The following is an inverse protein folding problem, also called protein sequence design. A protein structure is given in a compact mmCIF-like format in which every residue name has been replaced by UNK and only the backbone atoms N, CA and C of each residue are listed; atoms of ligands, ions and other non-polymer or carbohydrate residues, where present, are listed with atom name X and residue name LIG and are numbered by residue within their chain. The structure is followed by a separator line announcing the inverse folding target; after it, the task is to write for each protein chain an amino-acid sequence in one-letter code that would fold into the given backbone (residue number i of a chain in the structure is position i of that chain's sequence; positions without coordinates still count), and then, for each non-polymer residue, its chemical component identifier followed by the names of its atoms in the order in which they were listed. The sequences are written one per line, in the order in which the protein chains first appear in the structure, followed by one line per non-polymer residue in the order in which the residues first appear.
data_IF_217926905176
#
_entry.id   IF_217926905176
#
_cell.length_a   1.000
_cell.length_b   1.000
_cell.length_c   1.000
_cell.angle_alpha   90.00
_cell.angle_beta   90.00
_cell.angle_gamma   90.00
#
_symmetry.space_group_name_H-M   'P 1'
#
loop_
_entity.id
_entity.type
_entity.pdbx_description
1 polymer ?
#
# COMPACT_ATOMS: atom_id res chain seq x y z
N UNK A 1 10.13 -9.04 -1.55
CA UNK A 1 8.87 -9.64 -1.00
C UNK A 1 8.04 -10.00 -2.09
N UNK A 2 7.14 -11.03 -2.04
CA UNK A 2 6.14 -11.45 -3.23
C UNK A 2 4.90 -11.40 -2.73
N UNK A 3 4.06 -10.88 -3.64
CA UNK A 3 2.64 -11.01 -2.97
C UNK A 3 2.39 -12.21 -4.02
N UNK A 4 1.61 -13.61 -3.19
CA UNK A 4 1.63 -14.56 -3.70
C UNK A 4 0.47 -15.00 -4.01
N UNK A 5 -0.77 -13.96 -4.42
CA UNK A 5 -2.07 -14.29 -4.79
C UNK A 5 -2.27 -14.60 -6.13
N UNK A 6 -1.07 -14.08 -6.82
CA UNK A 6 -0.86 -14.13 -8.06
C UNK A 6 -0.27 -15.69 -8.74
N UNK A 7 0.21 -16.03 -8.14
CA UNK A 7 1.56 -17.06 -8.48
C UNK A 7 1.08 -17.77 -9.83
N UNK A 8 -0.48 -18.61 -9.28
CA UNK A 8 -1.54 -19.05 -10.06
C UNK A 8 -1.56 -18.89 -11.74
N UNK A 9 -0.75 -17.38 -12.10
CA UNK A 9 -1.27 -16.82 -13.58
C UNK A 9 0.38 -16.57 -14.19
N UNK A 10 1.05 -17.33 -13.10
CA UNK A 10 2.52 -16.88 -13.30
C UNK A 10 2.80 -15.02 -13.18
N UNK A 11 2.22 -14.70 -12.53
CA UNK A 11 3.18 -13.00 -12.21
C UNK A 11 2.53 -12.47 -10.21
N UNK A 12 3.64 -11.65 -10.26
CA UNK A 12 3.51 -11.51 -8.99
C UNK A 12 3.88 -9.96 -8.84
N UNK A 13 3.27 -9.41 -7.50
CA UNK A 13 3.94 -7.88 -7.23
C UNK A 13 5.16 -8.35 -6.66
N UNK A 14 6.27 -7.37 -7.06
CA UNK A 14 7.50 -7.09 -6.02
C UNK A 14 7.72 -6.32 -5.70
N UNK A 15 7.82 -5.70 -4.10
CA UNK A 15 7.89 -4.34 -3.52
C UNK A 15 9.35 -3.39 -4.13
N UNK A 16 9.06 -2.50 -4.68
CA UNK A 16 10.38 -1.97 -5.24
C UNK A 16 10.87 -0.87 -4.89
N UNK A 17 9.98 -0.43 -3.80
CA UNK A 17 10.30 1.19 -3.30
C UNK A 17 9.84 1.09 -2.10
N UNK A 18 10.37 1.20 -1.18
CA UNK A 18 9.62 1.71 0.11
C UNK A 18 9.60 2.81 1.16
N UNK A 19 9.50 3.34 1.38
CA UNK A 19 9.49 4.61 2.85
C UNK A 19 8.50 4.28 3.93
N UNK A 20 9.04 4.75 5.07
CA UNK A 20 8.60 4.31 6.47
C UNK A 20 9.05 5.54 6.99
N UNK A 21 8.26 6.01 7.60
CA UNK A 21 8.19 7.37 9.03
C UNK A 21 7.96 6.98 10.00
N UNK A 22 9.14 7.49 10.95
CA UNK A 22 8.47 6.60 12.46
C UNK A 22 8.50 8.07 13.14
N UNK A 23 7.47 8.20 13.62
CA UNK A 23 6.43 9.29 13.99
C UNK A 23 6.48 9.19 15.70
N UNK A 24 6.22 8.07 16.47
CA UNK A 24 5.95 8.29 18.20
C UNK A 24 6.55 6.36 18.22
N UNK A 25 6.98 6.41 19.58
CA UNK A 25 7.16 4.90 19.65
C UNK A 25 6.41 4.35 19.83
N UNK A 26 6.21 2.93 20.11
CA UNK A 26 5.14 2.23 20.28
C UNK A 26 5.48 1.18 21.60
N UNK A 27 4.70 0.67 22.30
CA UNK A 27 5.43 -0.30 23.25
C UNK A 27 4.52 -1.35 23.85
N UNK A 28 4.96 -2.60 24.37
CA UNK A 28 4.17 -3.55 24.35
C UNK A 28 3.40 -3.24 25.34
N UNK A 29 1.84 -3.52 25.10
CA UNK A 29 0.76 -3.61 25.48
C UNK A 29 -0.03 -2.53 24.58
N UNK A 30 0.73 -1.83 24.24
CA UNK A 30 -0.46 -1.21 23.05
C UNK A 30 -1.05 -1.39 22.16
N UNK A 31 -2.29 -1.03 22.24
CA UNK A 31 -3.48 -1.26 21.13
C UNK A 31 -3.10 -0.51 19.93
N UNK A 32 -2.98 -1.49 18.82
CA UNK A 32 -2.05 -0.63 17.34
C UNK A 32 -4.01 -0.90 16.40
N UNK A 33 -3.88 0.14 15.47
CA UNK A 33 -4.72 0.44 14.65
C UNK A 33 -3.96 0.87 13.41
N UNK A 34 -4.09 -0.58 12.18
CA UNK A 34 -3.07 -0.57 11.34
C UNK A 34 -4.31 0.12 9.87
N UNK A 35 -4.38 0.95 8.96
CA UNK A 35 -4.80 1.22 7.96
C UNK A 35 -4.26 1.48 6.80
N UNK A 36 -4.60 0.44 5.99
CA UNK A 36 -3.99 0.42 4.74
C UNK A 36 -4.82 0.18 3.63
N UNK A 37 -4.30 0.98 2.61
CA UNK A 37 -5.14 1.07 1.12
C UNK A 37 -4.41 1.53 0.16
N UNK A 38 -4.43 1.12 -1.00
CA UNK A 38 -4.13 0.89 -2.51
C UNK A 38 -4.88 2.35 -3.06
N UNK A 39 -3.60 3.26 -3.36
CA UNK A 39 -3.99 4.54 -3.49
C UNK A 39 -3.75 5.01 -5.21
N UNK A 40 -2.72 3.74 -5.77
CA UNK A 40 -2.74 4.07 -7.12
C UNK A 40 -2.70 2.17 -7.51
N UNK A 41 -2.68 2.58 -8.93
CA UNK A 41 -2.69 1.28 -10.25
C UNK A 41 -2.43 1.40 -11.23
N UNK A 42 -0.97 2.09 -11.86
CA UNK A 42 -0.49 2.53 -13.36
C UNK A 42 -0.02 1.67 -13.47
N UNK A 43 0.14 1.24 -14.84
CA UNK A 43 0.85 0.25 -15.77
C UNK A 43 0.87 -1.16 -15.02
N UNK A 44 2.39 -1.34 -14.71
CA UNK A 44 2.79 -2.39 -13.99
C UNK A 44 2.85 -1.76 -12.82
N UNK A 45 2.63 -0.33 -11.92
CA UNK A 45 3.36 -0.05 -10.54
C UNK A 45 1.83 0.10 -9.96
N UNK A 46 2.12 -0.02 -8.57
CA UNK A 46 0.85 -0.08 -7.63
C UNK A 46 1.32 0.46 -6.33
N UNK A 47 1.05 1.80 -5.88
CA UNK A 47 1.49 2.33 -4.66
C UNK A 47 0.59 1.64 -3.38
N UNK A 48 0.60 1.25 -2.57
CA UNK A 48 0.01 1.10 -1.51
C UNK A 48 0.76 1.67 -0.37
N UNK A 49 -0.19 2.36 0.94
CA UNK A 49 -0.32 3.57 1.89
C UNK A 49 -0.62 3.08 3.06
N UNK A 50 0.24 3.25 4.05
CA UNK A 50 -0.45 2.65 5.81
C UNK A 50 -0.28 3.90 6.60
N UNK A 51 -1.08 3.89 7.50
CA UNK A 51 -0.71 4.54 9.00
C UNK A 51 -0.71 3.46 10.14
N UNK A 52 0.04 3.56 10.95
CA UNK A 52 -0.20 2.30 12.10
C UNK A 52 -0.32 3.30 13.51
N UNK A 53 -1.45 3.75 13.93
CA UNK A 53 -2.16 4.09 15.07
C UNK A 53 -2.15 3.65 16.70
N UNK A 54 -2.19 4.54 17.57
CA UNK A 54 -2.09 4.34 19.08
C UNK A 54 -3.39 5.48 19.57
N UNK A 55 -4.50 5.37 19.52
CA UNK A 55 -5.20 6.13 20.16
C UNK A 55 -5.46 7.11 19.23
N UNK A 56 -5.72 8.01 18.56
CA UNK A 56 -5.90 8.44 17.68
C UNK A 56 -4.38 9.48 17.27
N UNK A 57 -3.47 8.65 17.26
CA UNK A 57 -2.11 9.65 17.01
C UNK A 57 -1.24 8.47 16.17
N UNK A 58 -0.52 9.23 15.01
CA UNK A 58 -0.13 8.18 14.17
C UNK A 58 1.43 8.10 14.57
N UNK A 59 1.70 6.84 14.80
CA UNK A 59 2.85 6.50 15.36
C UNK A 59 4.04 6.04 14.01
N UNK A 60 3.33 5.45 13.07
CA UNK A 60 4.35 5.45 11.91
C UNK A 60 3.14 5.07 10.43
N UNK A 61 3.97 5.73 9.24
CA UNK A 61 2.92 5.95 8.03
C UNK A 61 4.12 5.58 7.41
N UNK A 62 3.67 5.76 6.16
CA UNK A 62 4.22 5.12 4.82
C UNK A 62 3.91 4.59 3.45
N UNK A 63 4.18 4.43 2.63
CA UNK A 63 4.17 3.76 1.16
C UNK A 63 5.10 2.67 0.71
N UNK A 64 4.34 1.64 0.32
CA UNK A 64 5.07 0.60 -0.33
C UNK A 64 4.55 0.67 -1.94
N UNK A 65 5.51 0.97 -2.94
CA UNK A 65 5.55 0.89 -4.77
C UNK A 65 5.76 -0.51 -4.59
N UNK A 66 4.95 -1.28 -5.54
CA UNK A 66 5.04 -2.65 -6.01
C UNK A 66 4.96 -2.58 -7.50
N UNK A 67 5.49 -3.82 -8.17
CA UNK A 67 5.77 -3.68 -9.64
C UNK A 67 5.28 -5.05 -9.53
N UNK A 68 4.60 -5.13 -10.56
CA UNK A 68 3.65 -6.17 -11.38
C UNK A 68 4.70 -6.78 -11.82
N UNK A 69 5.36 -8.62 -11.98
CA UNK A 69 5.46 -8.64 -12.44
C UNK A 69 6.11 -10.43 -12.91
N UNK A 70 6.32 -10.42 -14.88
CA UNK A 70 5.79 -11.55 -14.85
C UNK A 70 6.87 -12.63 -14.69
N UNK A 71 6.56 -13.57 -13.94
CA UNK A 71 7.75 -14.66 -13.86
C UNK A 71 8.37 -15.22 -14.93
N UNK A 72 8.03 -14.99 -16.11
CA UNK A 72 8.39 -16.18 -17.22
C UNK A 72 9.76 -15.40 -17.49
N UNK A 73 9.41 -13.73 -17.34
CA UNK A 73 10.55 -12.95 -18.30
C UNK A 73 10.71 -12.88 -17.40
N UNK A 74 11.02 -12.12 -16.39
CA UNK A 74 11.61 -11.58 -15.34
C UNK A 74 11.01 -9.62 -15.54
N UNK A 75 10.44 -9.77 -15.60
CA UNK A 75 10.16 -8.15 -16.61
C UNK A 75 8.60 -7.44 -16.23
N UNK A 76 8.37 -6.21 -15.97
CA UNK A 76 7.40 -5.89 -15.34
C UNK A 76 6.02 -5.74 -16.48
N UNK A 77 5.34 -6.10 -15.97
CA UNK A 77 3.91 -6.31 -16.87
C UNK A 77 2.78 -5.59 -16.56
N UNK A 78 1.75 -4.80 -17.61
CA UNK A 78 0.74 -4.19 -17.08
C UNK A 78 -0.50 -4.95 -15.95
N UNK A 79 -0.79 -4.34 -15.01
CA UNK A 79 -1.74 -5.00 -14.20
C UNK A 79 -3.26 -4.90 -14.79
N UNK A 80 -3.19 -5.78 -15.08
CA UNK A 80 -4.80 -6.20 -15.84
C UNK A 80 -5.95 -5.94 -15.13
N UNK A 81 -6.92 -5.38 -15.75
CA UNK A 81 -8.10 -5.12 -15.03
C UNK A 81 -8.77 -5.96 -14.55
N UNK A 82 -8.72 -7.27 -14.39
CA UNK A 82 -9.10 -8.26 -13.19
C UNK A 82 -8.40 -8.28 -12.14
N UNK A 83 -7.06 -7.75 -12.09
CA UNK A 83 -6.27 -7.57 -10.91
C UNK A 83 -6.82 -6.33 -10.42
N UNK A 84 -6.62 -5.27 -11.13
CA UNK A 84 -7.24 -4.32 -10.93
C UNK A 84 -9.00 -4.02 -10.07
N UNK A 85 -9.51 -4.87 -10.60
CA UNK A 85 -10.84 -5.29 -9.83
C UNK A 85 -10.53 -5.80 -8.15
N UNK A 86 -10.32 -6.20 -7.84
CA UNK A 86 -9.83 -6.63 -6.75
C UNK A 86 -9.38 -5.72 -5.51
N UNK A 87 -8.80 -4.76 -5.80
CA UNK A 87 -8.35 -3.62 -5.28
C UNK A 87 -9.06 -1.96 -5.52
N UNK A 88 -9.66 -1.36 -4.87
CA UNK A 88 -10.32 0.00 -5.39
C UNK A 88 -9.49 0.29 -5.04
N UNK A 89 -9.34 1.99 -5.59
CA UNK A 89 -8.39 2.73 -5.27
C UNK A 89 -8.94 3.79 -4.45
N UNK A 90 -8.20 4.35 -3.44
CA UNK A 90 -8.03 5.05 -2.51
C UNK A 90 -7.16 6.70 -2.76
N UNK A 91 -7.83 7.41 -3.33
CA UNK A 91 -6.79 8.43 -4.08
C UNK A 91 -6.61 9.37 -2.99
N UNK A 92 -5.85 10.57 -2.79
CA UNK A 92 -5.30 10.91 -1.49
C UNK A 92 -6.38 12.33 -1.01
N UNK A 93 -7.28 12.36 -2.01
CA UNK A 93 -8.48 13.26 -1.43
C UNK A 93 -9.79 12.56 -1.18
N UNK A 94 -9.60 11.18 -1.17
CA UNK A 94 -10.59 10.47 -0.99
C UNK A 94 -11.35 10.80 0.22
N UNK A 95 -12.77 11.02 0.77
CA UNK A 95 -13.76 11.60 2.13
C UNK A 95 -13.86 10.59 2.89
N UNK A 96 -13.50 9.21 2.46
CA UNK A 96 -13.57 8.13 3.48
C UNK A 96 -12.23 8.28 4.22
N UNK A 97 -11.25 8.61 3.33
CA UNK A 97 -9.80 8.72 3.85
C UNK A 97 -9.75 9.32 5.02
N UNK A 98 -9.97 11.07 4.68
CA UNK A 98 -10.23 11.86 5.93
C UNK A 98 -11.06 12.23 6.59
N UNK A 99 -12.54 10.90 6.75
CA UNK A 99 -13.03 10.61 7.58
C UNK A 99 -12.08 9.44 8.42
N UNK A 100 -11.40 8.94 8.12
CA UNK A 100 -10.72 8.06 8.90
C UNK A 100 -9.89 8.54 9.71
N UNK A 101 -9.57 9.90 9.45
CA UNK A 101 -8.70 10.77 10.76
C UNK A 101 -7.12 10.86 9.79
N UNK A 102 -7.03 10.48 8.55
CA UNK A 102 -5.98 10.75 7.40
C UNK A 102 -6.11 12.26 7.13
N UNK A 103 -5.23 13.21 7.37
CA UNK A 103 -5.26 14.76 7.23
C UNK A 103 -4.02 15.07 5.62
N UNK A 104 -3.71 13.61 5.45
CA UNK A 104 -2.86 13.55 4.18
C UNK A 104 -2.10 12.40 4.15
N UNK A 105 -2.38 11.78 2.80
CA UNK A 105 -1.71 10.77 2.25
C UNK A 105 0.09 10.63 2.40
N UNK A 106 0.45 9.63 3.29
CA UNK A 106 2.26 9.28 3.23
C UNK A 106 2.66 9.65 1.94
N UNK A 107 2.15 9.44 1.03
CA UNK A 107 3.08 9.79 -0.19
C UNK A 107 3.02 10.70 -0.59
N UNK A 108 2.03 12.02 0.25
CA UNK A 108 2.12 13.47 -0.39
C UNK A 108 3.23 13.71 0.98
N UNK A 109 3.55 13.24 2.15
CA UNK A 109 4.09 13.96 3.20
C UNK A 109 5.85 14.37 2.64
#
# INVERSE_FOLDING_TARGET
MLFRSYLGIGKVFVASTHKIEYLRPTFEGDELTMLTWVETMDGAKSRRCFYLKRDNKVCMQGWTEWTFVDLQTGRAADISAEVKKNFPLVPPDDPDLKASGVRRSPSQA
#
